data_IF_763326532110
#
_entry.id   IF_763326532110
#
_cell.length_a   1.000
_cell.length_b   1.000
_cell.length_c   1.000
_cell.angle_alpha   90.00
_cell.angle_beta   90.00
_cell.angle_gamma   90.00
#
_symmetry.space_group_name_H-M   'P 1'
#
loop_
_entity.id
_entity.type
_entity.pdbx_description
1 polymer ?
#
# COMPACT_ATOMS: atom_id res chain seq x y z
N UNK A 1 10.23 2.38 -35.27
CA UNK A 1 9.17 2.35 -35.06
C UNK A 1 8.60 0.98 -34.50
N UNK A 2 8.11 0.95 -33.34
CA UNK A 2 7.10 -0.26 -33.16
C UNK A 2 5.65 -0.25 -33.69
N UNK A 3 5.33 -1.21 -34.66
CA UNK A 3 4.37 -1.49 -35.31
C UNK A 3 2.98 -1.11 -34.89
N UNK A 4 2.06 0.08 -34.83
CA UNK A 4 0.62 0.45 -34.15
C UNK A 4 0.06 -0.67 -33.58
N UNK A 5 -0.23 -1.51 -34.78
CA UNK A 5 -1.10 -2.47 -35.47
C UNK A 5 -0.91 -3.75 -34.45
N UNK A 6 0.26 -4.04 -34.17
CA UNK A 6 0.54 -5.20 -33.25
C UNK A 6 0.93 -4.74 -32.37
N UNK A 7 1.02 -3.52 -31.54
CA UNK A 7 0.61 -3.20 -30.11
C UNK A 7 -0.49 -3.74 -30.08
N UNK A 8 -1.77 -2.30 -30.14
CA UNK A 8 -3.40 -3.01 -30.51
C UNK A 8 -3.40 -4.22 -30.21
N UNK A 9 -2.89 -4.78 -30.90
CA UNK A 9 -3.32 -6.84 -31.17
C UNK A 9 -2.68 -7.35 -29.58
N UNK A 10 -1.90 -6.98 -29.30
CA UNK A 10 -0.91 -7.55 -27.94
C UNK A 10 -2.12 -7.15 -27.13
N UNK A 11 -2.12 -5.79 -26.78
CA UNK A 11 -3.35 -5.32 -25.79
C UNK A 11 -4.74 -5.76 -25.94
N UNK A 12 -5.06 -6.31 -27.06
CA UNK A 12 -6.64 -6.53 -27.31
C UNK A 12 -6.50 -8.20 -26.66
N UNK A 13 -5.60 -8.99 -27.03
CA UNK A 13 -5.24 -9.91 -26.55
C UNK A 13 -5.07 -10.38 -24.98
N UNK A 14 -4.42 -9.19 -24.40
CA UNK A 14 -4.16 -9.32 -23.04
C UNK A 14 -5.31 -8.91 -22.34
N UNK A 15 -6.05 -8.16 -23.07
CA UNK A 15 -7.60 -7.60 -22.24
C UNK A 15 -8.66 -8.45 -22.80
N UNK A 16 -8.61 -9.45 -23.49
CA UNK A 16 -9.36 -10.66 -23.47
C UNK A 16 -9.20 -11.42 -22.55
N UNK A 17 -7.91 -11.72 -22.57
CA UNK A 17 -7.78 -12.86 -21.12
C UNK A 17 -7.92 -12.04 -19.83
N UNK A 18 -8.04 -10.80 -19.79
CA UNK A 18 -8.31 -10.72 -18.08
C UNK A 18 -9.84 -10.05 -17.90
N UNK A 19 -10.47 -10.23 -19.01
CA UNK A 19 -12.08 -9.82 -19.06
C UNK A 19 -12.38 -11.28 -18.84
N UNK A 20 -11.92 -12.64 -19.13
CA UNK A 20 -12.02 -13.85 -19.43
C UNK A 20 -11.72 -14.22 -17.72
N UNK A 21 -10.67 -13.96 -17.51
CA UNK A 21 -10.03 -14.33 -16.17
C UNK A 21 -10.97 -13.50 -14.82
N UNK A 22 -11.77 -12.68 -15.13
CA UNK A 22 -12.79 -12.22 -13.87
C UNK A 22 -14.14 -12.74 -14.32
N UNK A 23 -14.42 -12.84 -15.37
CA UNK A 23 -15.92 -13.27 -15.85
C UNK A 23 -15.41 -14.85 -14.75
N UNK A 24 -14.53 -15.68 -14.91
CA UNK A 24 -14.30 -17.16 -14.41
C UNK A 24 -14.51 -16.98 -13.17
N UNK A 25 -14.55 -15.93 -11.94
CA UNK A 25 -14.28 -15.83 -10.88
C UNK A 25 -15.76 -16.07 -10.60
N UNK A 26 -16.93 -15.64 -11.11
CA UNK A 26 -18.09 -16.16 -10.91
C UNK A 26 -18.68 -14.76 -9.65
N UNK A 27 -18.10 -13.65 -10.18
CA UNK A 27 -18.75 -12.54 -8.98
C UNK A 27 -19.31 -11.69 -9.72
N UNK A 28 -20.20 -10.57 -9.40
CA UNK A 28 -21.05 -9.60 -9.91
C UNK A 28 -20.13 -8.48 -9.66
N UNK A 29 -19.65 -7.50 -10.26
CA UNK A 29 -18.88 -6.60 -10.27
C UNK A 29 -19.66 -5.32 -10.76
N UNK A 30 -19.49 -4.41 -10.04
CA UNK A 30 -20.42 -2.98 -10.37
C UNK A 30 -19.53 -2.35 -11.28
N UNK A 31 -18.26 -2.17 -11.58
CA UNK A 31 -17.60 -2.16 -12.52
C UNK A 31 -16.35 -2.65 -12.72
N UNK A 32 -15.92 -2.84 -13.94
CA UNK A 32 -14.44 -3.14 -14.47
C UNK A 32 -13.68 -1.74 -15.64
N UNK A 33 -12.37 -1.71 -14.55
CA UNK A 33 -11.82 -1.43 -15.26
C UNK A 33 -10.48 -2.08 -15.66
N UNK A 34 -9.99 -1.59 -16.52
CA UNK A 34 -9.12 -2.04 -17.54
C UNK A 34 -7.64 -1.38 -17.58
N UNK A 35 -6.66 -1.33 -17.35
CA UNK A 35 -5.42 -0.32 -17.46
C UNK A 35 -4.59 -1.07 -18.45
N UNK A 36 -3.66 -0.28 -18.81
CA UNK A 36 -2.49 -0.87 -20.11
C UNK A 36 -1.40 -0.24 -19.73
N UNK A 37 -0.50 -1.08 -19.63
CA UNK A 37 1.07 -0.49 -19.53
C UNK A 37 2.25 -1.41 -19.83
N UNK A 38 2.97 -0.36 -20.13
CA UNK A 38 4.35 -1.30 -20.45
C UNK A 38 5.87 -1.21 -19.79
N UNK A 39 6.51 -2.02 -19.74
CA UNK A 39 8.03 -1.81 -19.36
C UNK A 39 8.65 -1.12 -20.22
N UNK A 40 9.25 0.36 -20.17
CA UNK A 40 9.99 0.97 -21.00
C UNK A 40 11.31 0.96 -19.76
N UNK A 41 12.29 1.31 -21.22
CA UNK A 41 13.84 1.80 -20.55
C UNK A 41 14.52 2.58 -21.77
N UNK A 42 15.59 2.98 -21.51
CA UNK A 42 16.19 3.51 -22.33
C UNK A 42 17.06 2.23 -23.32
N UNK A 43 17.62 2.51 -24.40
CA UNK A 43 18.20 1.44 -25.25
C UNK A 43 19.39 1.04 -24.36
N UNK A 44 20.60 1.92 -24.41
CA UNK A 44 21.52 0.77 -23.43
C UNK A 44 21.38 0.77 -22.00
N UNK A 45 20.31 1.00 -21.08
CA UNK A 45 20.28 0.80 -20.24
C UNK A 45 19.20 -0.82 -19.81
N UNK A 46 19.59 -0.88 -18.56
CA UNK A 46 19.03 -2.63 -18.32
C UNK A 46 17.42 -2.58 -17.26
N UNK A 47 17.56 -1.11 -16.33
CA UNK A 47 16.10 -0.62 -15.73
C UNK A 47 15.20 -0.56 -16.52
N UNK A 48 14.31 -1.33 -16.10
CA UNK A 48 12.73 -0.62 -16.59
C UNK A 48 12.20 -0.19 -15.56
N UNK A 49 11.32 0.70 -16.16
CA UNK A 49 10.19 1.52 -15.76
C UNK A 49 8.73 1.45 -16.16
N UNK A 50 7.82 0.73 -15.35
CA UNK A 50 6.33 0.69 -15.47
C UNK A 50 5.77 1.90 -16.23
N UNK A 51 5.39 2.30 -17.40
CA UNK A 51 5.04 3.06 -18.09
C UNK A 51 3.01 2.83 -18.47
N UNK A 52 2.38 3.61 -18.10
CA UNK A 52 1.15 4.08 -18.34
C UNK A 52 1.29 4.04 -19.54
N UNK A 53 -0.20 3.12 -20.53
CA UNK A 53 -0.46 3.64 -21.71
C UNK A 53 -2.10 4.36 -21.62
N UNK A 54 -1.76 5.49 -22.52
CA UNK A 54 -3.02 6.22 -22.61
C UNK A 54 -4.47 4.95 -23.27
N UNK A 55 -5.69 4.87 -22.78
CA UNK A 55 -6.61 4.54 -23.56
C UNK A 55 -6.89 4.93 -24.62
N UNK A 56 -8.05 4.06 -25.37
CA UNK A 56 -8.28 4.58 -26.74
C UNK A 56 -7.94 3.20 -27.93
N UNK A 57 -7.88 3.31 -28.95
CA UNK A 57 -7.35 3.14 -29.73
C UNK A 57 -5.15 3.31 -29.86
N UNK A 58 -4.91 2.32 -29.94
CA UNK A 58 -3.36 2.41 -29.77
C UNK A 58 -2.93 3.37 -31.76
N UNK A 59 -2.06 3.91 -31.66
CA UNK A 59 -2.12 4.95 -32.60
C UNK A 59 -0.58 5.30 -32.24
N UNK A 60 -0.10 6.38 -33.63
CA UNK A 60 1.27 6.81 -33.18
C UNK A 60 1.13 8.19 -32.60
N UNK A 61 0.15 8.48 -31.61
CA UNK A 61 -0.03 9.60 -31.40
C UNK A 61 0.72 8.96 -29.33
N UNK A 62 -0.04 7.97 -29.31
CA UNK A 62 -0.13 6.67 -28.13
C UNK A 62 1.35 6.65 -27.93
N UNK A 63 1.98 6.08 -29.04
CA UNK A 63 3.91 5.93 -28.94
C UNK A 63 4.47 6.84 -28.23
N UNK A 64 4.05 8.37 -28.91
CA UNK A 64 4.66 9.94 -28.48
C UNK A 64 4.31 9.55 -27.05
N UNK A 65 3.30 9.78 -26.47
CA UNK A 65 2.60 9.83 -25.21
C UNK A 65 3.01 8.75 -24.15
N UNK A 66 3.52 7.37 -24.81
CA UNK A 66 4.35 6.83 -23.97
C UNK A 66 5.74 7.05 -23.68
N UNK A 67 6.45 7.46 -24.43
CA UNK A 67 7.83 7.92 -23.90
C UNK A 67 7.44 9.49 -23.18
N UNK A 68 6.82 10.06 -23.19
CA UNK A 68 6.92 11.63 -22.35
C UNK A 68 6.24 10.57 -21.17
N UNK A 69 5.33 9.94 -21.16
CA UNK A 69 4.82 9.45 -19.27
C UNK A 69 6.22 8.45 -19.13
N UNK A 70 6.93 7.52 -20.46
CA UNK A 70 8.12 7.12 -19.18
C UNK A 70 9.20 7.91 -18.88
N UNK A 71 9.34 9.29 -19.97
CA UNK A 71 10.13 10.17 -19.21
C UNK A 71 10.00 10.61 -18.05
N UNK A 72 8.54 11.18 -17.29
CA UNK A 72 8.03 11.78 -16.39
C UNK A 72 8.34 10.37 -15.16
N UNK A 73 7.94 8.89 -15.45
CA UNK A 73 8.08 7.99 -13.98
C UNK A 73 9.71 7.98 -14.49
N UNK A 74 10.46 7.92 -15.36
CA UNK A 74 11.97 7.50 -14.82
C UNK A 74 12.71 9.05 -14.51
N UNK A 75 12.52 10.09 -14.54
CA UNK A 75 12.68 10.95 -13.54
C UNK A 75 11.85 11.14 -12.15
N UNK A 76 10.79 10.65 -12.07
CA UNK A 76 9.93 10.64 -10.55
C UNK A 76 11.11 9.51 -9.53
N UNK A 77 11.54 8.61 -10.56
CA UNK A 77 12.47 7.68 -10.19
C UNK A 77 13.23 7.52 -9.29
N UNK A 78 14.61 7.96 -10.46
CA UNK A 78 16.04 8.21 -10.44
C UNK A 78 16.23 9.90 -10.37
N UNK A 79 15.68 10.75 -11.03
CA UNK A 79 15.41 12.05 -10.28
C UNK A 79 16.15 13.04 -11.85
N UNK A 80 15.48 14.29 -11.85
CA UNK A 80 15.98 15.20 -12.82
C UNK A 80 17.32 14.69 -13.72
N UNK A 81 17.97 15.24 -14.71
CA UNK A 81 19.06 14.96 -15.36
C UNK A 81 19.59 13.72 -15.64
N UNK A 82 18.76 12.31 -15.17
CA UNK A 82 19.06 10.53 -15.74
C UNK A 82 18.59 10.50 -16.66
N UNK A 83 17.63 10.99 -17.64
CA UNK A 83 17.02 10.42 -19.18
C UNK A 83 18.15 10.72 -20.06
N UNK A 84 17.85 9.55 -20.86
CA UNK A 84 18.54 9.65 -21.94
C UNK A 84 18.07 9.34 -23.29
N UNK A 85 16.99 9.69 -23.71
CA UNK A 85 15.77 10.32 -25.04
C UNK A 85 16.21 9.62 -26.33
N UNK A 86 17.90 10.41 -27.02
CA UNK A 86 18.89 10.25 -28.01
C UNK A 86 19.22 8.73 -28.19
N UNK A 87 19.11 7.92 -26.77
CA UNK A 87 19.20 6.60 -26.65
C UNK A 87 17.93 5.40 -26.97
N UNK A 88 17.12 6.41 -27.58
CA UNK A 88 15.50 5.42 -27.82
C UNK A 88 14.79 5.06 -27.12
N UNK A 89 13.67 4.53 -26.70
CA UNK A 89 13.00 4.34 -25.55
C UNK A 89 12.59 2.53 -25.90
N UNK A 90 12.90 1.33 -25.62
CA UNK A 90 12.35 0.11 -25.93
C UNK A 90 11.13 -0.17 -25.08
N UNK A 91 10.46 -0.61 -25.47
CA UNK A 91 8.78 -1.07 -24.75
C UNK A 91 9.02 -3.20 -24.69
N UNK A 92 8.98 -2.96 -23.74
CA UNK A 92 9.80 -4.87 -23.39
C UNK A 92 8.98 -5.16 -23.02
N UNK A 93 7.53 -5.29 -22.32
CA UNK A 93 6.89 -5.94 -21.51
C UNK A 93 5.48 -5.25 -21.38
N UNK A 94 4.34 -5.92 -22.29
CA UNK A 94 3.04 -5.62 -22.04
C UNK A 94 2.71 -5.88 -21.36
N UNK A 95 1.34 -5.50 -20.56
CA UNK A 95 0.18 -5.54 -19.24
C UNK A 95 -0.94 -4.90 -19.80
N UNK A 96 -1.99 -6.07 -19.03
CA UNK A 96 -3.45 -5.35 -18.56
C UNK A 96 -3.28 -5.80 -17.48
N UNK A 97 -4.08 -4.59 -16.72
CA UNK A 97 -4.26 -5.31 -15.43
C UNK A 97 -6.11 -4.69 -15.03
N UNK A 98 -6.53 -5.50 -14.47
CA UNK A 98 -7.75 -5.40 -14.63
C UNK A 98 -8.16 -5.28 -13.27
N UNK A 99 -9.34 -4.24 -12.80
CA UNK A 99 -9.90 -4.32 -11.49
C UNK A 99 -11.20 -4.41 -11.46
N UNK A 100 -12.04 -5.16 -10.99
CA UNK A 100 -13.33 -5.31 -10.93
C UNK A 100 -13.46 -5.10 -9.57
N UNK A 101 -14.48 -4.14 -9.01
CA UNK A 101 -15.61 -3.37 -8.01
C UNK A 101 -16.78 -4.06 -7.51
N UNK A 102 -16.45 -4.69 -6.51
CA UNK A 102 -17.52 -5.63 -5.77
C UNK A 102 -18.55 -4.83 -5.40
N UNK A 103 -20.22 -4.98 -5.32
CA UNK A 103 -20.61 -4.35 -4.53
C UNK A 103 -20.73 -4.30 -2.81
N UNK A 104 -19.65 -4.57 -2.49
CA UNK A 104 -19.53 -4.43 -0.93
C UNK A 104 -18.25 -3.45 -0.57
N UNK A 105 -18.84 -2.37 0.09
CA UNK A 105 -18.47 -1.64 1.07
C UNK A 105 -18.01 -1.87 2.21
N UNK A 106 -17.33 -2.54 3.05
CA UNK A 106 -16.26 -2.76 4.15
C UNK A 106 -16.37 -1.65 5.01
N UNK A 107 -18.15 -1.40 5.96
CA UNK A 107 -17.61 -0.27 6.75
C UNK A 107 -16.78 -0.89 8.16
N UNK A 108 -15.90 -0.36 8.44
CA UNK A 108 -15.46 -0.44 9.71
C UNK A 108 -15.86 0.03 11.03
N UNK A 109 -16.32 -0.52 11.79
CA UNK A 109 -17.28 -0.16 13.03
C UNK A 109 -15.93 0.53 13.87
N UNK A 110 -16.81 1.56 14.42
CA UNK A 110 -16.19 2.49 15.58
C UNK A 110 -16.63 1.85 16.61
N UNK A 111 -15.71 1.25 17.66
CA UNK A 111 -16.23 0.79 18.82
C UNK A 111 -16.89 2.17 19.96
N UNK A 112 -17.59 1.96 20.79
CA UNK A 112 -18.54 2.27 21.70
C UNK A 112 -17.11 2.98 22.67
N UNK A 113 -17.12 4.42 22.82
CA UNK A 113 -16.61 4.97 24.52
C UNK A 113 -16.33 3.94 25.70
N UNK A 114 -15.76 3.82 26.12
CA UNK A 114 -15.34 3.07 27.31
C UNK A 114 -15.80 3.97 28.28
N UNK A 115 -16.30 3.27 29.04
CA UNK A 115 -17.17 3.76 30.44
C UNK A 115 -15.96 4.13 31.70
N UNK A 116 -14.96 3.09 31.62
CA UNK A 116 -13.49 3.15 32.11
C UNK A 116 -12.68 4.26 31.91
N UNK A 117 -11.52 4.37 32.39
CA UNK A 117 -10.36 5.03 32.43
C UNK A 117 -8.94 3.66 32.33
N UNK A 118 -8.23 3.90 31.29
CA UNK A 118 -7.17 2.99 30.90
C UNK A 118 -6.48 2.20 32.45
N UNK A 119 -6.54 3.05 33.30
CA UNK A 119 -6.15 2.10 34.52
C UNK A 119 -6.86 1.20 35.02
N UNK A 120 -8.22 0.90 34.38
CA UNK A 120 -8.93 -0.22 34.61
C UNK A 120 -8.63 -1.39 34.00
N UNK A 121 -8.12 -1.18 32.47
CA UNK A 121 -7.72 -2.20 32.14
C UNK A 121 -5.92 -2.89 32.08
N UNK A 122 -5.53 -2.15 33.06
CA UNK A 122 -4.35 -2.58 34.23
C UNK A 122 -4.26 -4.17 34.35
N UNK A 123 -3.55 -4.94 34.70
CA UNK A 123 -4.09 -6.02 34.95
C UNK A 123 -2.34 -6.30 36.43
N UNK A 124 -1.37 -5.14 36.29
CA UNK A 124 -0.20 -5.33 37.13
C UNK A 124 1.03 -4.87 36.67
N UNK A 125 1.83 -5.22 37.35
CA UNK A 125 3.36 -4.56 36.95
C UNK A 125 4.36 -6.04 36.67
N UNK A 126 5.47 -5.78 35.73
CA UNK A 126 6.33 -6.61 35.91
C UNK A 126 7.48 -6.08 35.66
N UNK A 127 8.93 -6.56 35.81
CA UNK A 127 9.84 -6.30 35.35
C UNK A 127 10.64 -6.29 34.07
N UNK A 128 10.58 -5.60 33.15
CA UNK A 128 11.15 -6.10 32.09
C UNK A 128 12.45 -4.99 31.67
N UNK A 129 13.21 -5.26 30.45
CA UNK A 129 14.04 -4.78 30.34
C UNK A 129 13.93 -4.40 28.44
N UNK A 130 13.26 -2.96 28.39
CA UNK A 130 12.88 -2.88 27.17
C UNK A 130 13.89 -1.69 26.59
N UNK A 131 15.37 -1.25 26.98
CA UNK A 131 16.31 -0.25 26.68
C UNK A 131 17.15 -0.49 28.04
N UNK A 132 18.46 -0.84 27.07
CA UNK A 132 19.88 -0.26 27.51
C UNK A 132 20.62 0.54 28.48
N UNK A 133 19.97 1.75 27.93
CA UNK A 133 20.51 3.00 28.58
C UNK A 133 19.21 2.44 30.24
N UNK A 134 17.94 2.28 30.33
CA UNK A 134 17.51 2.33 31.68
C UNK A 134 17.67 0.86 32.35
N UNK A 135 18.07 0.21 31.51
CA UNK A 135 18.17 -1.14 32.61
C UNK A 135 16.32 -1.83 32.71
N UNK A 136 16.69 -2.50 33.77
CA UNK A 136 15.47 -3.40 34.33
C UNK A 136 14.23 -2.27 34.89
N UNK A 137 13.30 -2.33 34.55
CA UNK A 137 12.69 -1.28 35.43
C UNK A 137 10.85 -2.20 35.46
N UNK A 138 10.53 -1.85 36.92
CA UNK A 138 8.94 -2.14 36.72
C UNK A 138 8.45 -1.21 35.70
N UNK A 139 7.17 -2.18 35.11
CA UNK A 139 6.34 -1.78 33.66
C UNK A 139 5.06 -2.79 34.36
N UNK A 140 3.71 -1.17 33.76
CA UNK A 140 2.73 -1.56 33.93
C UNK A 140 2.05 -2.21 32.55
N UNK A 141 1.78 -3.56 32.93
CA UNK A 141 1.02 -4.19 31.94
C UNK A 141 -0.47 -4.22 32.30
N UNK A 142 -1.17 -3.57 30.49
CA UNK A 142 -2.47 -3.93 30.38
C UNK A 142 -3.12 -4.81 29.64
N UNK A 143 -4.17 -5.29 30.11
CA UNK A 143 -5.01 -5.80 28.93
C UNK A 143 -5.51 -5.56 27.92
N UNK A 144 -4.72 -5.43 26.53
CA UNK A 144 -5.80 -4.56 25.26
C UNK A 144 -7.14 -5.18 25.12
N UNK A 145 -8.10 -6.24 25.73
CA UNK A 145 -9.38 -6.20 25.88
C UNK A 145 -10.35 -5.49 26.51
N UNK A 146 -9.30 -4.73 27.75
CA UNK A 146 -10.08 -3.91 28.46
C UNK A 146 -10.03 -2.55 28.03
N UNK A 147 -9.16 -2.46 27.55
CA UNK A 147 -9.19 -1.17 26.77
C UNK A 147 -10.01 -0.14 25.39
N UNK A 148 -10.28 0.77 25.99
CA UNK A 148 -11.17 1.39 24.71
C UNK A 148 -10.95 2.62 23.79
N UNK A 149 -11.69 2.84 23.11
CA UNK A 149 -11.55 4.54 22.21
C UNK A 149 -11.17 5.62 23.59
N UNK A 150 -10.35 6.35 22.96
CA UNK A 150 -9.86 7.46 23.87
C UNK A 150 -8.94 7.24 24.73
N UNK A 151 -8.70 6.01 25.21
CA UNK A 151 -7.66 5.21 26.43
C UNK A 151 -6.29 5.82 26.06
N UNK A 152 -5.85 6.44 27.06
CA UNK A 152 -4.12 6.75 26.72
C UNK A 152 -3.06 5.79 27.68
N UNK A 153 -1.87 5.47 27.63
CA UNK A 153 -1.28 4.50 28.02
C UNK A 153 0.28 5.14 27.75
N UNK A 154 0.91 6.07 28.70
CA UNK A 154 2.38 6.33 29.05
C UNK A 154 3.40 5.07 29.05
N UNK A 155 4.00 5.06 28.29
CA UNK A 155 5.45 4.26 28.51
C UNK A 155 6.45 5.03 29.94
N UNK A 156 7.03 4.10 30.42
CA UNK A 156 7.25 2.75 30.23
C UNK A 156 5.60 1.44 30.08
N UNK A 157 5.24 1.08 29.01
CA UNK A 157 4.21 0.11 28.85
C UNK A 157 4.04 -1.50 28.51
N UNK A 158 3.92 -2.76 28.89
CA UNK A 158 3.02 -3.72 27.67
C UNK A 158 1.76 -3.33 28.21
N UNK A 159 1.52 -4.07 26.54
CA UNK A 159 -0.16 -4.09 26.13
C UNK A 159 -0.33 -5.81 25.40
N UNK A 160 -0.70 -6.59 26.59
CA UNK A 160 -0.93 -7.80 26.16
C UNK A 160 -2.28 -7.70 25.24
N UNK A 161 -2.14 -8.64 24.42
CA UNK A 161 -3.38 -9.23 23.11
C UNK A 161 -3.15 -10.66 23.18
N UNK A 162 -4.33 -11.55 23.06
CA UNK A 162 -4.47 -12.88 23.39
C UNK A 162 -3.29 -13.13 21.94
N UNK A 163 -2.81 -12.40 20.74
CA UNK A 163 -2.44 -13.13 20.03
C UNK A 163 -0.92 -12.31 19.68
N UNK A 164 -0.91 -11.26 20.49
CA UNK A 164 0.57 -10.39 20.70
C UNK A 164 0.97 -9.68 21.88
N UNK A 165 2.01 -9.10 21.82
CA UNK A 165 2.19 -8.65 22.98
C UNK A 165 3.09 -6.96 22.53
N UNK A 166 2.40 -6.13 22.57
CA UNK A 166 3.14 -4.33 22.47
C UNK A 166 3.78 -3.84 23.72
N UNK A 167 5.09 -3.02 23.51
CA UNK A 167 5.76 -2.68 24.59
C UNK A 167 5.45 -1.18 23.91
N UNK A 168 5.04 -0.47 25.05
CA UNK A 168 5.42 1.75 24.85
C UNK A 168 6.53 1.93 25.39
N UNK A 169 7.57 2.34 24.27
CA UNK A 169 8.81 2.62 25.19
C UNK A 169 8.58 3.87 25.82
N UNK A 170 9.53 4.05 26.90
CA UNK A 170 9.81 5.05 27.53
C UNK A 170 9.69 6.31 27.08
N UNK A 171 8.62 7.20 27.57
CA UNK A 171 8.04 8.61 26.70
C UNK A 171 7.13 8.44 25.83
N UNK A 172 6.91 7.06 25.35
CA UNK A 172 6.18 7.51 23.77
C UNK A 172 4.66 7.20 24.65
N UNK A 173 3.49 7.50 23.65
CA UNK A 173 2.24 7.30 24.52
C UNK A 173 1.76 6.35 23.82
N UNK A 174 1.13 5.29 23.90
CA UNK A 174 0.07 4.62 23.06
C UNK A 174 -1.52 5.18 23.76
N UNK A 175 -2.17 5.35 22.56
CA UNK A 175 -3.77 6.06 22.20
C UNK A 175 -4.29 4.54 21.45
N UNK A 176 -5.85 4.11 22.00
CA UNK A 176 -6.89 3.90 21.37
C UNK A 176 -7.42 4.51 20.41
N UNK A 177 -7.38 4.45 19.32
CA UNK A 177 -8.31 4.83 18.04
C UNK A 177 -9.84 4.50 18.19
N UNK A 178 -10.70 5.47 17.45
CA UNK A 178 -12.11 4.63 17.74
C UNK A 178 -12.73 3.37 17.00
N UNK A 179 -11.58 3.03 16.40
CA UNK A 179 -11.82 1.35 15.49
C UNK A 179 -11.19 0.45 16.55
N UNK A 180 -10.23 0.90 17.53
CA UNK A 180 -9.69 0.20 18.57
C UNK A 180 -8.13 0.05 18.52
N UNK A 181 -7.67 0.45 17.12
CA UNK A 181 -6.20 0.92 16.86
C UNK A 181 -5.45 1.04 18.13
N UNK A 182 -3.76 0.50 18.29
CA UNK A 182 -2.93 1.45 19.76
C UNK A 182 -2.65 1.91 18.54
N UNK A 183 -2.38 2.86 18.16
CA UNK A 183 -1.02 3.88 17.73
C UNK A 183 -0.37 4.07 19.22
N UNK A 184 0.82 4.12 18.51
CA UNK A 184 2.27 4.46 19.18
C UNK A 184 3.13 6.05 18.90
N UNK A 185 2.48 6.63 19.57
CA UNK A 185 3.63 8.17 19.46
C UNK A 185 4.83 8.29 19.72
N UNK A 186 6.12 8.25 19.33
CA UNK A 186 7.15 8.56 19.59
C UNK A 186 7.65 9.63 20.07
N UNK A 187 8.24 10.05 21.20
CA UNK A 187 8.91 11.82 21.50
C UNK A 187 9.75 12.12 20.88
#
# INVERSE_FOLDING_TARGET
PVDPARVQANFDTLAARVRAALESQGLDFTSVVLRREVDARYGPQLAEVLTPVPDGLFDEASVAAIGDAFETEYVRRFGPGTGYREAGIHLVTYRVHGVGTLPVEPVLPELPKPAGSAEDARKGRRRVFLDLTRGWEDTDVYDYLALGPGHVITGPAIVEVPTTTVAVPAGAEGRIDRFGNLAIHLP
#
